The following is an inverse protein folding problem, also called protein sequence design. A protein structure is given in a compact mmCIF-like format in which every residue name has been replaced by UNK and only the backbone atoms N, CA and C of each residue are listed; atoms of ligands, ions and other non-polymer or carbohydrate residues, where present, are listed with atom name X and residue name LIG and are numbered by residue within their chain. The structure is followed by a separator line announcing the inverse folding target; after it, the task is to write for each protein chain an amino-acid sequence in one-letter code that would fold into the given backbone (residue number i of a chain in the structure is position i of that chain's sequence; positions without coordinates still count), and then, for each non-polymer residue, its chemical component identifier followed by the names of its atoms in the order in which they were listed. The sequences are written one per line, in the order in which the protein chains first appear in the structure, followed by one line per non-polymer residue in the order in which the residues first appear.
data_IF_119958184449
#
_entry.id   IF_119958184449
#
_cell.length_a   1.000
_cell.length_b   1.000
_cell.length_c   1.000
_cell.angle_alpha   90.00
_cell.angle_beta   90.00
_cell.angle_gamma   90.00
#
_symmetry.space_group_name_H-M   'P 1'
#
loop_
_entity.id
_entity.type
_entity.pdbx_description
1 polymer ?
#
# COMPACT_ATOMS: atom_id res chain seq x y z
N UNK A 1 11.20 -29.17 -12.88
CA UNK A 1 11.19 -27.62 -11.97
C UNK A 1 11.44 -28.27 -10.54
N UNK A 2 12.62 -27.56 -9.87
CA UNK A 2 12.75 -27.43 -8.23
C UNK A 2 11.71 -26.66 -7.73
N UNK A 3 11.67 -26.78 -5.84
CA UNK A 3 11.25 -26.03 -5.62
C UNK A 3 11.62 -24.84 -5.64
N UNK A 4 12.90 -24.32 -6.03
CA UNK A 4 13.45 -22.90 -5.72
C UNK A 4 13.41 -22.84 -7.37
N UNK A 5 13.54 -23.17 -8.24
CA UNK A 5 12.62 -22.66 -9.71
C UNK A 5 11.65 -22.70 -9.76
N UNK A 6 10.64 -23.19 -9.15
CA UNK A 6 9.62 -23.06 -9.08
C UNK A 6 9.02 -21.23 -8.52
N UNK A 7 9.74 -21.13 -6.62
CA UNK A 7 9.94 -19.99 -6.62
C UNK A 7 10.01 -18.77 -7.36
N UNK A 8 11.03 -18.92 -8.02
CA UNK A 8 11.63 -17.94 -9.51
C UNK A 8 11.01 -17.84 -10.44
N UNK A 9 9.50 -18.85 -10.83
CA UNK A 9 8.33 -18.76 -11.71
C UNK A 9 7.58 -17.78 -10.86
N UNK A 10 7.22 -18.19 -9.95
CA UNK A 10 6.09 -17.25 -9.30
C UNK A 10 6.87 -15.69 -9.15
N UNK A 11 7.86 -15.18 -8.59
CA UNK A 11 8.50 -13.92 -9.14
C UNK A 11 8.23 -13.27 -10.04
N UNK A 12 8.00 -14.36 -11.38
CA UNK A 12 7.76 -13.29 -13.03
C UNK A 12 6.46 -13.54 -12.77
N UNK A 13 5.86 -14.15 -12.46
CA UNK A 13 3.97 -14.27 -12.79
C UNK A 13 3.61 -13.36 -11.59
N UNK A 14 3.92 -12.44 -10.80
CA UNK A 14 4.08 -11.94 -9.72
C UNK A 14 4.29 -10.19 -10.27
N UNK A 15 5.55 -10.27 -11.26
CA UNK A 15 5.94 -9.07 -12.21
C UNK A 15 4.81 -8.64 -13.02
N UNK A 16 4.40 -9.72 -13.49
CA UNK A 16 3.43 -9.80 -14.70
C UNK A 16 2.29 -9.45 -14.16
N UNK A 17 1.96 -9.72 -13.17
CA UNK A 17 0.44 -9.20 -12.37
C UNK A 17 0.49 -7.52 -11.96
N UNK A 18 1.71 -7.22 -11.25
CA UNK A 18 1.88 -5.76 -10.90
C UNK A 18 1.96 -5.14 -12.04
N UNK A 19 2.53 -5.66 -13.58
CA UNK A 19 2.46 -4.47 -14.90
C UNK A 19 1.28 -4.42 -15.30
N UNK A 20 0.22 -5.26 -14.93
CA UNK A 20 -1.13 -5.76 -15.84
C UNK A 20 -1.57 -5.08 -14.73
N UNK A 21 -1.52 -4.45 -13.74
CA UNK A 21 -2.53 -3.67 -12.73
C UNK A 21 -1.98 -2.21 -12.87
N UNK A 22 -0.85 -2.16 -13.34
CA UNK A 22 -0.28 -0.81 -13.65
C UNK A 22 -0.89 -0.47 -14.91
N UNK A 23 -1.13 -1.34 -16.11
CA UNK A 23 -1.36 -0.95 -17.31
C UNK A 23 -3.03 -0.49 -17.27
N UNK A 24 -3.73 -0.72 -16.01
CA UNK A 24 -5.33 -0.60 -16.36
C UNK A 24 -5.13 0.61 -15.44
N UNK A 25 -4.43 0.78 -14.22
CA UNK A 25 -4.63 1.88 -13.94
C UNK A 25 -3.86 3.34 -15.09
N UNK A 26 -3.14 3.08 -15.60
CA UNK A 26 -3.17 4.26 -16.83
C UNK A 26 -4.03 3.98 -18.00
N UNK A 27 -4.99 3.21 -17.77
CA UNK A 27 -6.05 3.30 -19.16
C UNK A 27 -7.39 3.86 -18.30
N UNK A 28 -7.60 3.27 -17.06
CA UNK A 28 -8.96 3.71 -16.50
C UNK A 28 -8.52 4.59 -15.46
N UNK A 29 -7.67 5.14 -14.50
CA UNK A 29 -7.58 6.01 -13.59
C UNK A 29 -6.76 5.16 -12.29
N UNK A 30 -6.08 6.14 -11.69
CA UNK A 30 -5.73 4.86 -10.19
C UNK A 30 -7.12 5.01 -9.04
N UNK A 31 -7.82 6.25 -9.43
CA UNK A 31 -8.75 6.00 -8.39
C UNK A 31 -10.37 5.29 -9.17
N UNK A 32 -10.57 4.43 -10.17
CA UNK A 32 -11.32 3.62 -10.90
C UNK A 32 -11.69 2.64 -10.48
N UNK A 33 -12.76 2.17 -9.51
CA UNK A 33 -13.26 0.58 -9.06
C UNK A 33 -13.92 -0.23 -10.00
N UNK A 34 -13.35 -1.02 -11.02
CA UNK A 34 -14.03 -2.08 -11.61
C UNK A 34 -15.31 -2.39 -10.87
N UNK A 35 -16.48 -2.78 -11.91
CA UNK A 35 -17.93 -3.18 -11.03
C UNK A 35 -17.19 -4.69 -10.88
N UNK A 36 -17.91 -4.63 -9.41
CA UNK A 36 -17.73 -6.27 -9.06
C UNK A 36 -16.73 -6.19 -7.61
N UNK A 37 -15.96 -5.51 -7.34
CA UNK A 37 -14.84 -4.95 -6.62
C UNK A 37 -14.79 -3.90 -5.78
N UNK A 38 -14.33 -3.95 -4.47
CA UNK A 38 -14.40 -2.87 -3.53
C UNK A 38 -13.43 -2.12 -3.52
N UNK A 39 -11.77 -2.33 -4.75
CA UNK A 39 -11.24 -1.97 -4.50
C UNK A 39 -10.17 -0.99 -5.82
N UNK A 40 -9.84 0.30 -5.85
CA UNK A 40 -9.34 0.88 -6.42
C UNK A 40 -8.30 0.48 -7.12
N UNK A 41 -7.95 1.32 -8.67
CA UNK A 41 -6.81 0.34 -9.94
C UNK A 41 -5.59 0.56 -8.91
N UNK A 42 -5.17 2.00 -7.70
CA UNK A 42 -4.30 2.15 -6.62
C UNK A 42 -3.83 0.65 -5.82
N UNK A 43 -4.88 0.53 -5.45
CA UNK A 43 -5.37 -0.10 -4.43
C UNK A 43 -4.99 -1.78 -4.70
N UNK A 44 -5.18 -1.93 -5.91
CA UNK A 44 -4.92 -3.41 -6.54
C UNK A 44 -3.65 -3.52 -7.04
N UNK A 45 -2.92 -2.04 -7.48
CA UNK A 45 -1.33 -2.58 -7.82
C UNK A 45 -1.36 -3.02 -6.96
N UNK A 46 -1.26 -2.21 -5.66
CA UNK A 46 -0.63 -2.40 -4.35
C UNK A 46 -0.61 -3.96 -3.40
N UNK A 47 -1.71 -4.74 -3.96
CA UNK A 47 -1.77 -6.41 -3.64
C UNK A 47 -1.12 -6.73 -4.35
N UNK A 48 -0.50 -6.94 -5.64
CA UNK A 48 0.17 -7.58 -6.14
C UNK A 48 1.38 -7.35 -6.31
N UNK A 49 1.83 -6.04 -5.94
CA UNK A 49 3.24 -5.31 -5.39
C UNK A 49 3.69 -6.22 -3.61
N UNK A 50 2.79 -6.21 -3.08
CA UNK A 50 2.98 -7.24 -2.14
C UNK A 50 3.01 -8.68 -1.82
N UNK A 51 2.38 -9.13 -3.20
CA UNK A 51 2.69 -10.41 -3.75
C UNK A 51 3.92 -10.67 -3.54
N UNK A 52 4.37 -9.91 -4.77
CA UNK A 52 5.87 -10.07 -5.55
C UNK A 52 6.66 -9.49 -3.84
N UNK A 53 7.01 -9.16 -3.08
CA UNK A 53 7.83 -9.08 -2.24
C UNK A 53 7.68 -9.70 -1.17
N UNK A 54 6.10 -10.58 -0.65
CA UNK A 54 6.75 -12.15 -0.51
C UNK A 54 7.03 -12.83 -0.49
N UNK A 55 7.39 -13.26 -2.00
CA UNK A 55 8.09 -14.11 -2.82
C UNK A 55 9.09 -13.91 -2.61
N UNK A 56 9.97 -12.82 -3.17
CA UNK A 56 11.18 -12.57 -2.96
C UNK A 56 11.75 -12.25 -1.84
N UNK A 57 11.37 -12.45 -0.67
CA UNK A 57 11.31 -12.49 0.76
C UNK A 57 11.77 -13.96 0.64
N UNK A 58 10.67 -14.70 0.72
CA UNK A 58 10.73 -16.45 0.70
C UNK A 58 11.82 -16.64 0.11
N UNK A 59 12.63 -16.41 -1.25
CA UNK A 59 13.42 -16.28 -2.39
C UNK A 59 14.92 -15.64 -1.74
N UNK A 60 14.87 -14.64 -0.43
CA UNK A 60 16.14 -14.32 -0.30
C UNK A 60 16.61 -15.35 1.00
N UNK A 61 15.33 -15.48 1.82
CA UNK A 61 15.61 -16.62 3.32
C UNK A 61 16.21 -17.56 2.94
N UNK A 62 15.82 -18.00 1.50
CA UNK A 62 16.68 -19.12 0.53
C UNK A 62 17.21 -18.98 0.10
N UNK A 63 18.47 -17.76 -0.34
CA UNK A 63 19.90 -17.57 -1.07
C UNK A 63 19.55 -17.74 -2.33
N UNK A 64 18.82 -17.27 -2.74
CA UNK A 64 18.49 -17.27 -3.93
C UNK A 64 18.68 -16.55 -4.98
N UNK A 65 18.32 -15.32 -3.89
CA UNK A 65 18.33 -13.61 -4.62
C UNK A 65 19.07 -12.92 -3.24
N UNK A 66 19.99 -12.02 -3.32
CA UNK A 66 20.78 -11.38 -2.45
C UNK A 66 19.16 -10.17 -1.80
N UNK A 67 20.00 -9.61 -0.81
CA UNK A 67 19.04 -8.58 0.03
C UNK A 67 18.86 -7.25 -0.94
N UNK A 68 17.89 -6.94 -1.18
CA UNK A 68 17.83 -5.08 -2.14
C UNK A 68 19.03 -4.16 -0.99
N UNK A 69 19.75 -3.34 -1.56
CA UNK A 69 20.72 -2.45 -1.64
C UNK A 69 19.87 -1.15 -1.58
N UNK A 70 19.49 -0.59 -0.73
CA UNK A 70 18.75 0.36 -0.27
C UNK A 70 19.64 1.33 -1.09
N UNK A 71 20.91 1.59 -1.20
CA UNK A 71 21.24 2.80 -1.82
C UNK A 71 21.42 2.76 -3.29
N UNK A 72 21.20 1.44 -4.09
CA UNK A 72 20.44 1.44 -5.24
C UNK A 72 19.28 2.12 -5.62
N UNK A 73 18.16 2.18 -4.71
CA UNK A 73 17.50 2.31 -5.10
C UNK A 73 16.69 4.03 -4.67
N UNK A 74 17.88 4.75 -4.09
CA UNK A 74 18.03 5.99 -3.81
C UNK A 74 18.48 6.89 -5.20
N UNK A 75 19.76 5.40 -5.72
CA UNK A 75 20.74 6.37 -6.85
C UNK A 75 19.07 6.10 -7.88
N UNK A 76 17.74 4.90 -8.24
CA UNK A 76 17.34 5.05 -9.24
C UNK A 76 16.34 5.85 -9.06
N UNK A 77 15.76 6.26 -7.98
CA UNK A 77 14.79 7.65 -7.77
C UNK A 77 15.78 8.81 -8.47
N UNK A 78 16.72 9.31 -7.61
CA UNK A 78 17.47 10.63 -8.33
C UNK A 78 17.40 10.48 -9.63
N UNK A 79 17.50 9.41 -10.52
CA UNK A 79 17.44 9.38 -11.63
C UNK A 79 16.23 9.54 -12.38
N UNK A 80 15.42 8.94 -12.06
CA UNK A 80 14.18 8.92 -12.99
C UNK A 80 13.45 10.47 -12.36
N UNK A 81 14.05 11.07 -10.96
CA UNK A 81 13.54 12.73 -10.97
C UNK A 81 14.44 13.37 -12.30
N UNK A 82 15.22 12.94 -12.21
CA UNK A 82 15.97 14.16 -13.08
C UNK A 82 15.31 13.51 -14.69
N UNK A 83 15.41 12.57 -15.20
CA UNK A 83 14.53 12.35 -16.31
C UNK A 83 12.76 12.63 -16.74
N UNK A 84 12.25 12.90 -15.46
CA UNK A 84 11.03 13.64 -15.24
C UNK A 84 11.25 14.97 -15.62
N UNK A 85 11.99 15.95 -14.38
CA UNK A 85 12.42 16.82 -15.14
C UNK A 85 12.59 17.29 -16.80
N UNK A 86 13.38 16.32 -17.41
CA UNK A 86 13.86 16.24 -18.42
C UNK A 86 13.00 16.52 -19.54
N UNK A 87 11.62 15.13 -19.55
CA UNK A 87 10.38 15.08 -20.20
C UNK A 87 9.67 16.45 -19.78
N UNK A 88 9.87 16.70 -18.88
CA UNK A 88 8.58 17.87 -19.33
C UNK A 88 9.29 19.45 -19.68
N UNK A 89 10.75 19.36 -19.72
CA UNK A 89 11.51 20.43 -20.97
C UNK A 89 11.38 20.00 -21.76
N UNK A 90 10.87 18.79 -22.26
CA UNK A 90 10.73 18.56 -23.44
C UNK A 90 9.32 18.51 -24.11
N UNK A 91 8.34 18.53 -23.17
CA UNK A 91 7.03 18.44 -23.41
C UNK A 91 6.28 17.61 -23.58
N UNK A 92 7.00 16.30 -23.26
CA UNK A 92 6.39 15.40 -23.59
C UNK A 92 5.70 14.36 -22.48
N UNK A 93 5.56 15.12 -21.14
CA UNK A 93 4.62 14.78 -19.83
C UNK A 93 4.30 16.23 -19.07
N UNK A 94 2.77 16.08 -19.28
CA UNK A 94 2.16 17.60 -18.39
C UNK A 94 2.03 16.95 -16.95
N UNK A 95 1.89 18.32 -16.01
CA UNK A 95 1.70 17.52 -15.09
C UNK A 95 0.47 17.72 -15.08
N UNK A 96 0.32 16.15 -13.45
CA UNK A 96 -1.80 15.41 -13.70
C UNK A 96 -2.03 16.95 -12.88
N UNK A 97 -2.97 17.72 -13.87
CA UNK A 97 -4.50 18.10 -13.12
C UNK A 97 -4.74 17.65 -11.70
N UNK A 98 -4.47 18.43 -10.50
CA UNK A 98 -4.53 18.12 -9.24
C UNK A 98 -6.41 17.91 -9.59
N UNK A 99 -7.27 16.89 -9.12
CA UNK A 99 -8.48 16.73 -8.65
C UNK A 99 -8.67 17.40 -8.00
N UNK A 100 -8.81 18.53 -7.29
CA UNK A 100 -9.54 19.41 -6.22
C UNK A 100 -10.77 18.10 -5.45
N UNK A 101 -9.95 17.52 -4.77
CA UNK A 101 -11.33 16.78 -3.73
C UNK A 101 -11.55 17.62 -2.59
N UNK A 102 -12.68 18.48 -2.96
CA UNK A 102 -13.48 18.53 -1.54
C UNK A 102 -14.64 18.20 -1.21
N UNK A 103 -15.26 16.93 -1.55
CA UNK A 103 -15.80 15.90 -1.56
C UNK A 103 -15.70 14.66 -0.94
N UNK A 104 -14.76 14.44 0.28
CA UNK A 104 -14.52 12.80 0.37
C UNK A 104 -14.02 12.93 1.74
N UNK A 105 -14.18 13.65 2.49
CA UNK A 105 -14.03 13.57 4.23
C UNK A 105 -15.06 13.93 5.26
N UNK A 106 -16.06 12.85 4.82
CA UNK A 106 -16.91 12.47 5.94
C UNK A 106 -15.95 12.60 6.91
N UNK A 107 -16.94 13.78 7.90
CA UNK A 107 -15.79 13.55 9.35
C UNK A 107 -16.36 12.23 9.99
N UNK A 108 -15.41 11.75 10.41
CA UNK A 108 -15.92 10.22 11.05
C UNK A 108 -16.39 11.00 12.92
N UNK A 109 -17.47 10.57 12.87
CA UNK A 109 -18.32 11.18 13.94
C UNK A 109 -17.64 11.21 15.34
N UNK A 110 -17.19 12.32 15.90
CA UNK A 110 -16.91 13.03 17.22
C UNK A 110 -17.83 13.15 17.78
N UNK A 111 -18.96 12.69 18.87
CA UNK A 111 -19.34 12.48 20.13
C UNK A 111 -20.68 12.16 20.26
N UNK A 112 -21.16 11.46 21.03
CA UNK A 112 -22.00 11.41 22.63
C UNK A 112 -21.37 10.45 23.43
N UNK A 113 -20.84 11.53 24.11
CA UNK A 113 -20.64 11.26 25.92
C UNK A 113 -22.00 11.76 26.68
N UNK A 114 -22.72 10.98 26.42
CA UNK A 114 -23.72 11.61 27.78
C UNK A 114 -24.32 10.38 28.21
N UNK A 115 -23.93 9.79 29.73
CA UNK A 115 -23.93 10.99 30.94
C UNK A 115 -25.31 10.30 31.31
N UNK A 116 -25.55 8.81 32.46
CA UNK A 116 -26.28 8.62 32.88
C UNK A 116 -25.70 8.26 34.43
N UNK A 117 -25.59 9.26 34.95
CA UNK A 117 -25.52 9.14 36.86
C UNK A 117 -26.60 8.35 37.52
N UNK A 118 -26.48 7.26 37.66
CA UNK A 118 -27.28 6.85 39.29
C UNK A 118 -26.86 6.65 40.47
N UNK A 119 -27.21 7.00 41.41
CA UNK A 119 -26.16 7.23 42.77
C UNK A 119 -26.11 6.48 43.89
N UNK A 120 -25.24 6.22 44.75
CA UNK A 120 -25.09 5.54 45.94
C UNK A 120 -25.50 4.18 46.62
N UNK A 121 -23.87 3.84 47.04
CA UNK A 121 -23.92 3.23 48.23
C UNK A 121 -22.52 3.19 48.84
N UNK A 122 -22.40 3.44 50.35
CA UNK A 122 -21.54 3.52 50.61
C UNK A 122 -20.93 2.42 51.75
N UNK A 123 -19.85 1.54 51.77
CA UNK A 123 -19.39 0.70 52.56
C UNK A 123 -17.88 0.42 52.36
N UNK A 124 -17.14 0.57 52.96
CA UNK A 124 -16.12 0.05 54.26
C UNK A 124 -16.32 -0.89 54.45
N UNK A 125 -15.00 -2.00 53.84
CA UNK A 125 -14.05 -1.66 55.29
C UNK A 125 -12.48 -2.76 54.36
N UNK A 126 -11.62 -2.00 55.40
CA UNK A 126 -10.20 -2.87 55.20
C UNK A 126 -9.95 -4.23 55.83
N UNK A 127 -8.82 -4.75 55.40
CA UNK A 127 -8.41 -6.34 55.47
C UNK A 127 -8.34 -6.86 57.01
N UNK A 128 -8.41 -8.17 56.76
CA UNK A 128 -7.79 -9.11 57.55
C UNK A 128 -7.09 -10.09 56.70
N UNK A 129 -5.75 -10.82 56.95
CA UNK A 129 -5.70 -11.55 58.10
C UNK A 129 -5.47 -12.95 57.80
N UNK A 130 -4.73 -13.48 57.14
CA UNK A 130 -3.75 -14.76 57.49
C UNK A 130 -3.33 -15.41 56.34
#
# INVERSE_FOLDING_TARGET
MTENEHLLEIVAEECVEVAQRISKALRFGTSEIQPNQPYTNAERVMHEYADLIAIVEMCQGRSLLPDVERWRIEEKKAKIDRFLQYARQCGTVTEAVQATNAANRAPLDQGCSQGISLTAAQTAERPSGV
#
